data_IF_897193535448
#
_entry.id   IF_897193535448
#
_cell.length_a   1.000
_cell.length_b   1.000
_cell.length_c   1.000
_cell.angle_alpha   90.00
_cell.angle_beta   90.00
_cell.angle_gamma   90.00
#
_symmetry.space_group_name_H-M   'P 1'
#
loop_
_entity.id
_entity.type
_entity.pdbx_description
1 polymer ?
#
# COMPACT_ATOMS: atom_id res chain seq x y z
N UNK A 1 12.31 22.43 -6.52
CA UNK A 1 12.73 21.21 -7.02
C UNK A 1 11.66 20.30 -6.12
N UNK A 2 10.73 19.36 -6.90
CA UNK A 2 10.41 18.21 -6.23
C UNK A 2 11.12 16.99 -5.59
N UNK A 3 10.36 16.36 -5.04
CA UNK A 3 11.79 15.02 -4.28
C UNK A 3 11.08 13.98 -5.29
N UNK A 4 12.27 13.01 -5.84
CA UNK A 4 11.42 11.92 -6.32
C UNK A 4 10.36 10.61 -5.21
N UNK A 5 9.39 10.18 -5.54
CA UNK A 5 8.46 9.50 -4.56
C UNK A 5 9.86 8.88 -3.65
N UNK A 6 9.85 7.92 -2.82
CA UNK A 6 10.20 6.75 -2.06
C UNK A 6 8.84 6.42 -1.65
N UNK A 7 9.27 5.04 -2.30
CA UNK A 7 8.49 3.85 -1.81
C UNK A 7 9.12 2.88 -0.80
N UNK A 8 8.09 2.54 -0.01
CA UNK A 8 9.23 2.40 1.23
C UNK A 8 8.07 1.21 2.42
N UNK A 9 8.31 0.09 3.24
CA UNK A 9 7.15 -0.04 4.40
C UNK A 9 6.33 0.93 4.76
N UNK A 10 4.93 0.75 4.96
CA UNK A 10 4.14 1.54 5.81
C UNK A 10 4.49 1.33 7.08
N UNK A 11 4.02 2.55 8.32
CA UNK A 11 4.81 2.54 9.39
C UNK A 11 3.40 3.35 10.47
N UNK A 12 3.24 3.24 11.11
CA UNK A 12 2.05 3.37 12.30
C UNK A 12 1.80 5.15 11.72
N UNK A 13 2.33 5.99 11.71
CA UNK A 13 2.69 6.82 11.22
C UNK A 13 2.32 7.70 9.87
N UNK A 14 1.95 6.49 9.08
CA UNK A 14 1.16 6.64 7.97
C UNK A 14 -0.44 6.50 7.96
N UNK A 15 -0.63 5.93 8.92
CA UNK A 15 -1.86 5.21 9.38
C UNK A 15 -3.15 6.31 8.89
N UNK A 16 -2.93 7.54 9.41
CA UNK A 16 -4.25 8.39 8.95
C UNK A 16 -4.00 9.21 8.01
N UNK A 17 -3.04 9.24 7.22
CA UNK A 17 -3.24 9.86 6.01
C UNK A 17 -3.58 8.95 4.68
N UNK A 18 -3.40 7.27 5.09
CA UNK A 18 -3.79 6.11 4.50
C UNK A 18 -5.45 5.87 4.84
N UNK A 19 -5.80 6.16 6.20
CA UNK A 19 -7.55 6.12 6.40
C UNK A 19 -8.08 7.29 5.81
N UNK A 20 -7.61 8.56 5.41
CA UNK A 20 -7.70 9.84 4.95
C UNK A 20 -8.47 9.30 3.27
N UNK A 21 -7.57 9.15 2.79
CA UNK A 21 -7.07 8.50 1.67
C UNK A 21 -8.26 7.27 1.12
N UNK A 22 -8.58 6.49 1.80
CA UNK A 22 -9.56 5.39 1.85
C UNK A 22 -10.81 6.16 1.85
N UNK A 23 -11.26 7.04 2.48
CA UNK A 23 -12.54 7.98 2.80
C UNK A 23 -12.85 8.57 1.37
N UNK A 24 -11.41 9.39 0.60
CA UNK A 24 -11.49 10.06 -0.53
C UNK A 24 -12.06 8.58 -1.92
N UNK A 25 -11.01 7.69 -1.71
CA UNK A 25 -10.65 6.87 -2.75
C UNK A 25 -11.72 5.73 -3.10
N UNK A 26 -12.39 5.52 -1.96
CA UNK A 26 -13.46 4.13 -1.81
C UNK A 26 -14.88 4.44 -1.30
N UNK A 27 -15.82 3.69 -1.87
CA UNK A 27 -17.27 4.47 -1.36
C UNK A 27 -17.59 3.74 -0.02
N UNK A 28 -16.52 2.12 0.33
CA UNK A 28 -16.22 1.40 1.50
C UNK A 28 -15.53 1.53 2.30
N UNK A 29 -14.92 2.71 2.55
CA UNK A 29 -13.43 2.89 2.76
C UNK A 29 -13.28 2.08 4.40
N UNK A 30 -11.60 1.24 4.15
CA UNK A 30 -10.92 0.60 5.20
C UNK A 30 -10.54 1.73 6.53
N UNK A 31 -11.18 1.51 8.02
CA UNK A 31 -11.62 2.07 9.20
C UNK A 31 -9.49 2.20 9.40
N UNK A 32 -9.32 3.08 10.68
CA UNK A 32 -8.21 3.05 10.98
C UNK A 32 -7.60 1.84 11.53
N UNK A 33 -8.70 1.30 12.44
CA UNK A 33 -8.48 0.04 12.70
C UNK A 33 -8.11 -0.65 12.06
N UNK A 34 -8.70 -1.21 10.91
CA UNK A 34 -8.93 -2.14 10.51
C UNK A 34 -6.81 -1.79 9.24
N UNK A 35 -6.52 -0.80 9.03
CA UNK A 35 -5.30 -0.61 8.44
C UNK A 35 -4.00 -0.48 9.77
N UNK A 36 -4.52 -0.41 10.81
CA UNK A 36 -3.69 -0.59 11.97
C UNK A 36 -3.25 -2.25 12.05
N UNK A 37 -4.49 -3.19 11.68
CA UNK A 37 -4.32 -4.48 12.13
C UNK A 37 -3.77 -4.70 10.68
N UNK A 38 -3.61 -4.65 9.50
CA UNK A 38 -2.47 -4.79 8.84
C UNK A 38 -1.67 -4.74 9.13
N UNK A 39 -1.04 -3.64 9.63
CA UNK A 39 0.58 -3.54 9.90
C UNK A 39 0.92 -4.11 10.83
N UNK A 40 0.35 -5.12 11.68
CA UNK A 40 0.66 -6.07 12.54
C UNK A 40 0.22 -7.56 12.19
N UNK A 41 -0.27 -7.81 11.00
CA UNK A 41 -0.47 -8.99 10.52
C UNK A 41 0.80 -9.53 9.68
N UNK A 42 1.17 -11.16 10.24
CA UNK A 42 2.25 -11.48 9.26
C UNK A 42 2.02 -11.79 7.87
N UNK A 43 0.78 -11.91 7.72
CA UNK A 43 0.21 -12.15 5.93
C UNK A 43 0.47 -10.85 5.36
N UNK A 44 0.38 -9.80 5.56
CA UNK A 44 -0.32 -8.80 4.87
C UNK A 44 1.34 -7.84 4.58
N UNK A 45 1.44 -7.54 3.74
CA UNK A 45 2.63 -6.22 3.18
C UNK A 45 1.88 -4.72 3.32
N UNK A 46 1.82 -4.15 3.14
CA UNK A 46 1.72 -3.09 3.16
C UNK A 46 2.74 -1.72 2.64
N UNK A 47 2.76 -1.15 1.54
CA UNK A 47 4.10 0.10 0.83
C UNK A 47 3.62 1.08 0.93
N UNK A 48 3.87 2.08 1.20
CA UNK A 48 3.47 3.30 0.77
C UNK A 48 4.37 3.99 -0.02
N UNK A 49 3.67 4.57 -0.79
CA UNK A 49 4.74 5.91 -1.73
C UNK A 49 4.58 7.06 -1.29
N UNK A 50 5.49 7.84 -0.95
CA UNK A 50 5.13 8.89 -0.42
C UNK A 50 6.60 10.05 -0.85
N UNK A 51 5.91 11.27 -0.57
CA UNK A 51 6.91 12.50 -1.36
C UNK A 51 6.67 13.88 -0.50
N UNK A 52 8.12 14.27 0.38
CA UNK A 52 8.36 15.58 0.96
C UNK A 52 6.85 14.66 1.87
N UNK A 53 7.05 13.55 3.17
CA UNK A 53 5.98 13.91 3.77
C UNK A 53 4.67 13.32 3.45
N UNK A 54 4.33 13.65 2.44
CA UNK A 54 3.01 13.57 1.65
C UNK A 54 2.54 11.60 1.09
N UNK A 55 1.42 11.45 1.24
CA UNK A 55 1.18 10.09 1.09
C UNK A 55 0.69 10.38 -0.14
N UNK A 56 1.66 9.66 -1.55
CA UNK A 56 0.80 9.68 -2.74
C UNK A 56 0.16 8.33 -2.79
N UNK A 57 0.27 7.08 -2.33
CA UNK A 57 -0.64 6.49 -2.32
C UNK A 57 -0.31 5.04 -1.58
N UNK A 58 -0.52 3.85 -1.81
CA UNK A 58 0.08 2.41 -1.12
C UNK A 58 -0.70 1.42 -1.75
N UNK A 59 -0.36 0.56 -1.31
CA UNK A 59 -0.26 -0.78 -2.02
C UNK A 59 -0.75 -2.40 -0.63
N UNK A 60 -1.40 -3.15 -0.80
CA UNK A 60 -1.77 -3.85 0.39
C UNK A 60 -1.37 -5.04 -0.65
N UNK A 61 -0.65 -6.12 0.32
CA UNK A 61 -1.04 -7.72 -0.63
C UNK A 61 -0.79 -8.62 0.42
N UNK A 62 -1.72 -9.90 0.48
CA UNK A 62 -1.75 -10.93 1.61
C UNK A 62 -0.70 -11.85 0.66
N UNK A 63 -0.36 -12.88 1.63
CA UNK A 63 0.35 -14.17 1.19
C UNK A 63 -0.14 -15.36 2.54
N UNK A 64 -0.76 -16.26 1.88
CA UNK A 64 -1.35 -16.95 2.87
C UNK A 64 -0.62 -18.33 2.53
N UNK A 65 0.01 -19.13 2.78
CA UNK A 65 0.78 -20.01 2.49
C UNK A 65 1.05 -20.56 0.86
N UNK A 66 0.51 -20.97 0.09
CA UNK A 66 1.05 -20.77 -1.64
C UNK A 66 0.06 -20.04 -2.38
N UNK A 67 -1.35 -19.19 -1.40
CA UNK A 67 -1.86 -17.82 -2.30
C UNK A 67 -1.33 -16.74 -1.80
N UNK A 68 -1.31 -15.85 -3.18
CA UNK A 68 -0.58 -14.17 -2.98
C UNK A 68 -2.32 -13.33 -3.44
N UNK A 69 -2.99 -12.77 -2.92
CA UNK A 69 -3.57 -11.76 -2.96
C UNK A 69 -3.00 -10.07 -3.38
N UNK A 70 -3.31 -9.36 -4.13
CA UNK A 70 -3.52 -7.98 -4.23
C UNK A 70 -4.45 -7.75 -3.68
N UNK A 71 -4.77 -7.03 -2.49
CA UNK A 71 -5.76 -6.94 -2.07
C UNK A 71 -6.44 -5.35 -1.79
N UNK A 72 -5.40 -4.44 -1.97
CA UNK A 72 -5.62 -3.19 -2.27
C UNK A 72 -4.84 -1.90 -2.75
N UNK A 73 -4.86 -1.07 -3.59
CA UNK A 73 -4.37 -0.11 -4.30
C UNK A 73 -4.78 1.27 -4.75
N UNK A 74 -4.44 1.95 -3.71
CA UNK A 74 -4.98 3.64 -4.09
C UNK A 74 -4.15 4.20 -4.63
N UNK A 75 -4.07 5.50 -4.76
CA UNK A 75 -3.42 6.55 -5.53
C UNK A 75 -4.51 7.76 -4.93
N UNK A 76 -3.83 8.50 -4.26
CA UNK A 76 -4.53 10.32 -4.02
C UNK A 76 -4.69 10.54 -5.12
N UNK A 77 -6.24 11.04 -5.32
CA UNK A 77 -6.65 11.74 -6.64
C UNK A 77 -6.02 12.54 -7.46
N UNK A 78 -5.28 13.41 -6.61
CA UNK A 78 -4.68 14.68 -7.09
C UNK A 78 -3.69 14.39 -7.59
N UNK A 79 -3.53 12.98 -7.35
CA UNK A 79 -1.48 12.43 -7.92
C UNK A 79 -1.90 11.42 -9.37
N UNK A 80 -3.50 11.04 -9.57
CA UNK A 80 -3.20 10.34 -10.32
C UNK A 80 -2.73 10.56 -12.10
N UNK A 81 -2.99 9.98 -12.92
CA UNK A 81 -2.34 10.51 -13.96
C UNK A 81 -0.69 10.28 -14.21
N UNK A 82 -0.02 10.19 -13.19
CA UNK A 82 1.50 10.12 -13.00
C UNK A 82 2.45 8.55 -12.93
N UNK A 83 1.24 7.56 -13.14
CA UNK A 83 1.89 6.18 -13.41
C UNK A 83 2.19 5.74 -11.79
N UNK A 84 1.78 6.43 -10.86
CA UNK A 84 2.17 6.01 -9.46
C UNK A 84 1.36 4.00 -8.86
N UNK A 85 0.36 4.67 -9.62
CA UNK A 85 -0.36 3.09 -9.21
C UNK A 85 0.27 2.21 -10.26
N UNK A 86 0.75 2.43 -11.25
CA UNK A 86 2.19 0.85 -11.36
C UNK A 86 3.34 0.71 -10.57
N UNK A 87 3.74 1.92 -10.11
CA UNK A 87 4.77 1.87 -8.83
C UNK A 87 4.47 1.26 -8.12
N UNK A 88 3.25 1.38 -7.44
CA UNK A 88 2.64 0.57 -6.40
C UNK A 88 2.09 -1.20 -7.03
N UNK A 89 2.11 -1.10 -7.99
CA UNK A 89 1.71 -2.78 -8.41
C UNK A 89 2.84 -2.87 -8.43
N UNK A 90 3.72 -2.92 -9.35
CA UNK A 90 5.18 -3.66 -9.35
C UNK A 90 5.78 -3.68 -7.79
N UNK A 91 5.66 -2.97 -6.79
CA UNK A 91 6.15 -3.38 -5.51
C UNK A 91 5.23 -4.71 -5.43
N UNK A 92 3.84 -4.40 -4.99
CA UNK A 92 2.80 -5.80 -4.72
C UNK A 92 3.15 -6.98 -5.39
N UNK A 93 3.66 -6.57 -6.83
CA UNK A 93 3.68 -7.78 -7.58
C UNK A 93 5.41 -8.45 -7.27
N UNK A 94 6.21 -7.96 -6.48
CA UNK A 94 7.38 -8.54 -6.36
C UNK A 94 7.29 -8.75 -5.15
N UNK A 95 7.16 -8.15 -4.26
CA UNK A 95 6.29 -8.64 -2.83
C UNK A 95 5.90 -10.04 -3.04
N UNK A 96 4.44 -9.93 -3.51
CA UNK A 96 4.01 -11.59 -3.40
C UNK A 96 4.85 -13.07 -4.25
N UNK A 97 5.72 -12.54 -5.71
CA UNK A 97 6.62 -13.28 -5.63
C UNK A 97 7.89 -13.55 -4.82
N UNK A 98 8.20 -12.90 -4.08
CA UNK A 98 9.29 -13.19 -3.38
C UNK A 98 8.72 -13.99 -1.89
N UNK A 99 7.48 -13.88 -1.22
CA UNK A 99 6.81 -14.12 -0.35
C UNK A 99 6.57 -15.85 -0.85
N UNK A 100 6.07 -15.82 -1.77
CA UNK A 100 5.36 -16.84 -2.87
C UNK A 100 6.40 -18.02 -3.18
N UNK A 101 7.79 -17.60 -3.58
CA UNK A 101 8.31 -18.40 -3.41
C UNK A 101 8.88 -19.18 -2.36
N UNK A 102 9.30 -18.13 -1.26
CA UNK A 102 9.94 -18.75 -0.23
C UNK A 102 8.54 -20.36 0.52
N UNK A 103 7.11 -20.08 0.13
CA UNK A 103 6.12 -20.57 0.65
C UNK A 103 6.10 -22.00 -0.42
N UNK A 104 6.78 -21.90 -1.73
CA UNK A 104 7.04 -23.42 -2.83
C UNK A 104 8.23 -24.18 -2.01
#
# INVERSE_FOLDING_TARGET
>A
MSALPELRPAVAADLEAMAESERRCFPDPWSFRLLSDLLGSPYDSVFVLVSEDTLLGYVNVRVLGDEAELMRIAVVPEERGKRYGLTLLRAGLVEMCARGAEAA
#
